data_IF_241948167735
#
_entry.id   IF_241948167735
#
_cell.length_a   1.000
_cell.length_b   1.000
_cell.length_c   1.000
_cell.angle_alpha   90.00
_cell.angle_beta   90.00
_cell.angle_gamma   90.00
#
_symmetry.space_group_name_H-M   'P 1'
#
loop_
_entity.id
_entity.type
_entity.pdbx_description
1 polymer ?
#
# COMPACT_ATOMS: atom_id res chain seq x y z
N UNK A 1 14.39 4.46 0.27
CA UNK A 1 13.23 3.73 0.61
C UNK A 1 12.04 3.81 -0.38
N UNK A 2 11.52 3.13 -1.24
CA UNK A 2 10.09 2.96 -1.96
C UNK A 2 9.51 2.29 -1.18
N UNK A 3 8.19 2.73 -1.01
CA UNK A 3 6.66 2.50 -0.36
C UNK A 3 5.58 2.46 -1.09
N UNK A 4 4.85 2.06 -1.43
CA UNK A 4 3.97 1.21 -2.02
C UNK A 4 2.64 1.21 -1.08
N UNK A 5 1.92 2.27 -1.61
CA UNK A 5 0.51 2.68 -0.49
C UNK A 5 -0.85 1.94 -1.23
N UNK A 6 -1.42 0.82 -0.74
CA UNK A 6 -2.34 0.59 -0.91
C UNK A 6 -3.98 1.59 -0.99
N UNK A 7 -4.76 1.22 -1.40
CA UNK A 7 -5.66 2.14 -1.60
C UNK A 7 -6.79 2.15 -0.62
N UNK A 8 -6.57 1.47 0.33
CA UNK A 8 -7.23 1.29 1.85
C UNK A 8 -6.36 2.38 2.45
N UNK A 9 -5.34 2.52 1.94
CA UNK A 9 -4.20 3.57 3.21
C UNK A 9 -4.20 4.87 2.39
N UNK A 10 -4.30 4.55 0.69
CA UNK A 10 -4.83 6.40 0.45
C UNK A 10 -5.85 7.01 0.84
N UNK A 11 -6.85 6.53 0.88
CA UNK A 11 -8.21 6.86 1.33
C UNK A 11 -8.50 6.83 3.15
N UNK A 12 -7.60 6.18 3.88
CA UNK A 12 -7.24 6.27 5.45
C UNK A 12 -7.78 8.12 5.63
N UNK A 13 -6.95 8.72 5.57
CA UNK A 13 -7.19 10.27 5.93
C UNK A 13 -8.41 11.15 5.42
N UNK A 14 -9.19 10.07 5.05
CA UNK A 14 -10.83 10.55 5.03
C UNK A 14 -11.85 9.95 4.93
N UNK A 15 -11.68 8.68 6.03
CA UNK A 15 -12.12 7.91 6.71
C UNK A 15 -12.92 8.49 7.91
N UNK A 16 -13.91 8.09 8.86
CA UNK A 16 -14.38 8.28 10.25
C UNK A 16 -13.36 8.25 11.18
N UNK A 17 -12.81 9.43 11.90
CA UNK A 17 -12.23 9.54 12.65
C UNK A 17 -12.73 9.50 14.12
N UNK A 18 -14.20 8.78 14.35
CA UNK A 18 -14.17 8.33 15.52
C UNK A 18 -13.94 7.65 16.18
N UNK A 19 -13.20 6.82 15.35
CA UNK A 19 -12.24 5.29 15.36
C UNK A 19 -10.61 6.02 16.03
N UNK A 20 -10.23 5.71 17.25
CA UNK A 20 -8.76 5.48 17.62
C UNK A 20 -8.16 5.23 16.85
N UNK A 21 -7.92 4.21 16.29
CA UNK A 21 -7.54 3.17 15.16
C UNK A 21 -6.76 3.85 14.09
N UNK A 22 -8.15 4.17 13.51
CA UNK A 22 -8.30 5.06 12.04
C UNK A 22 -7.82 6.46 12.22
N UNK A 23 -7.87 6.99 13.20
CA UNK A 23 -6.94 8.12 13.65
C UNK A 23 -5.58 8.51 13.62
N UNK A 24 -5.24 7.22 13.86
CA UNK A 24 -3.50 6.73 14.76
C UNK A 24 -3.33 6.31 13.07
N UNK A 25 -3.64 5.67 12.54
CA UNK A 25 -3.15 4.95 11.08
C UNK A 25 -3.35 6.01 10.02
N UNK A 26 -4.32 7.48 10.07
CA UNK A 26 -4.31 8.38 9.51
C UNK A 26 -3.02 8.93 9.58
N UNK A 27 -2.41 9.36 10.86
CA UNK A 27 -1.57 9.80 11.24
C UNK A 27 0.30 9.43 10.66
N UNK A 28 0.14 8.16 10.81
CA UNK A 28 0.57 7.09 10.04
C UNK A 28 1.24 7.48 8.37
N UNK A 29 0.01 7.47 7.69
CA UNK A 29 -0.12 7.44 6.82
C UNK A 29 0.26 9.07 5.86
N UNK A 30 -0.12 10.13 6.66
CA UNK A 30 0.25 11.06 6.34
C UNK A 30 1.80 11.70 6.96
N UNK A 31 2.56 10.90 7.79
CA UNK A 31 3.94 10.67 8.24
C UNK A 31 4.68 10.45 6.70
N UNK A 32 3.70 8.74 6.42
CA UNK A 32 4.45 8.40 5.60
C UNK A 32 4.87 9.50 3.83
N UNK A 33 3.87 10.11 3.62
CA UNK A 33 3.22 10.70 2.78
C UNK A 33 4.19 11.86 2.66
N UNK A 34 4.43 12.51 3.88
CA UNK A 34 5.07 13.67 3.97
C UNK A 34 7.35 13.13 3.36
N UNK A 35 7.39 11.95 4.25
CA UNK A 35 8.67 11.65 3.80
C UNK A 35 8.89 10.91 2.88
N UNK A 36 8.25 10.95 2.04
CA UNK A 36 7.87 10.43 0.23
C UNK A 36 8.59 11.54 -0.40
N UNK A 37 7.98 12.56 0.14
CA UNK A 37 8.08 14.23 -0.65
C UNK A 37 9.56 15.04 -0.41
N UNK A 38 9.92 13.95 1.16
CA UNK A 38 11.45 14.67 1.48
C UNK A 38 13.17 13.35 0.76
N UNK A 39 12.45 12.02 1.32
CA UNK A 39 13.85 11.15 1.27
C UNK A 39 13.07 10.13 0.78
N UNK A 40 11.75 9.41 0.91
CA UNK A 40 11.45 8.78 0.34
C UNK A 40 10.78 8.53 -0.96
N UNK A 41 10.61 7.46 -1.82
CA UNK A 41 9.91 7.79 -2.86
C UNK A 41 8.74 6.22 -3.10
N UNK A 42 7.47 7.42 -3.21
CA UNK A 42 6.43 6.44 -3.20
C UNK A 42 6.40 5.97 -4.97
N UNK A 43 5.49 5.07 -4.55
CA UNK A 43 5.31 4.29 -6.01
C UNK A 43 4.16 3.54 -6.10
N UNK A 44 3.50 3.72 -7.10
CA UNK A 44 1.80 3.65 -7.09
C UNK A 44 1.82 2.18 -8.48
N UNK A 45 0.39 1.96 -8.90
CA UNK A 45 0.33 1.32 -10.43
C UNK A 45 -0.82 1.36 -10.82
N UNK A 46 -0.89 0.70 -12.12
CA UNK A 46 -2.44 0.39 -12.89
C UNK A 46 -2.99 0.04 -12.04
N UNK A 47 -3.21 -1.05 -10.98
CA UNK A 47 -3.58 -1.48 -10.09
C UNK A 47 -4.58 -0.46 -9.13
N UNK A 48 -3.48 0.67 -8.54
CA UNK A 48 -3.93 1.41 -7.60
C UNK A 48 -5.11 2.37 -8.58
N UNK A 49 -4.56 2.83 -9.93
CA UNK A 49 -5.42 3.62 -10.37
C UNK A 49 -6.72 3.16 -10.81
N UNK A 50 -7.09 1.77 -11.34
CA UNK A 50 -8.22 0.89 -11.42
C UNK A 50 -9.21 1.26 -10.43
N UNK A 51 -8.70 0.98 -8.70
CA UNK A 51 -9.50 0.94 -7.90
C UNK A 51 -9.65 2.35 -7.30
N UNK A 52 -9.14 3.09 -6.80
CA UNK A 52 -9.38 4.72 -7.52
C UNK A 52 -11.14 4.68 -8.11
N UNK A 53 -10.43 4.53 -9.49
CA UNK A 53 -11.23 4.63 -10.43
C UNK A 53 -13.03 3.96 -10.10
N UNK A 54 -12.94 3.21 -9.54
CA UNK A 54 -13.64 2.10 -8.44
C UNK A 54 -14.47 2.71 -7.41
N UNK A 55 -13.69 4.54 -6.90
CA UNK A 55 -14.69 4.40 -5.47
C UNK A 55 -15.88 5.30 -5.91
N UNK A 56 -16.82 5.32 -5.53
CA UNK A 56 -18.25 5.87 -5.60
C UNK A 56 -17.93 7.73 -5.18
N UNK A 57 -17.30 7.71 -4.00
CA UNK A 57 -17.60 9.17 -3.46
C UNK A 57 -16.16 9.82 -4.40
N UNK A 58 -16.85 11.08 -4.77
CA UNK A 58 -15.88 11.60 -5.88
C UNK A 58 -14.86 12.50 -5.32
N UNK A 59 -15.38 13.12 -4.33
CA UNK A 59 -14.03 13.89 -3.01
C UNK A 59 -13.10 12.97 -2.67
N UNK A 60 -13.33 11.72 -2.36
CA UNK A 60 -12.65 10.56 -1.98
C UNK A 60 -11.79 9.97 -2.64
N UNK A 61 -11.88 9.98 -4.25
CA UNK A 61 -11.87 9.68 -5.71
C UNK A 61 -10.58 10.88 -5.69
N UNK A 62 -11.30 12.36 -5.96
CA UNK A 62 -10.33 13.37 -6.56
C UNK A 62 -8.79 13.52 -4.99
N UNK A 63 -9.12 13.20 -3.93
CA UNK A 63 -8.43 13.17 -3.17
C UNK A 63 -7.04 11.89 -3.25
N UNK A 64 -7.81 10.66 -3.22
CA UNK A 64 -6.69 9.76 -3.78
C UNK A 64 -5.97 9.77 -5.36
N UNK A 65 -6.68 10.38 -5.82
CA UNK A 65 -5.71 10.70 -7.29
C UNK A 65 -4.92 11.91 -7.50
N UNK A 66 -5.04 12.67 -6.00
CA UNK A 66 -4.09 13.98 -6.01
C UNK A 66 -2.94 13.64 -5.13
N UNK A 67 -3.10 12.61 -4.07
CA UNK A 67 -2.13 11.79 -3.61
C UNK A 67 -1.33 11.32 -4.53
N UNK A 68 -1.76 9.96 -5.60
CA UNK A 68 -0.96 9.35 -6.41
C UNK A 68 -0.01 10.18 -7.28
N UNK A 69 -0.56 11.53 -7.74
CA UNK A 69 0.40 12.72 -8.29
C UNK A 69 1.86 12.72 -8.20
N UNK A 70 1.99 12.23 -6.64
CA UNK A 70 3.09 12.18 -5.97
C UNK A 70 4.42 11.39 -6.01
N UNK A 71 3.84 10.06 -6.51
CA UNK A 71 4.43 9.11 -7.28
C UNK A 71 5.65 9.08 -8.07
N UNK A 72 6.58 8.21 -7.53
CA UNK A 72 7.54 8.83 -8.41
C UNK A 72 7.82 7.62 -9.70
N UNK A 73 7.36 6.82 -9.54
CA UNK A 73 7.14 5.40 -10.49
C UNK A 73 6.17 5.05 -10.54
N UNK A 74 5.11 4.67 -11.50
CA UNK A 74 3.71 4.02 -11.75
C UNK A 74 3.92 2.51 -12.37
N UNK A 75 3.91 1.51 -11.50
CA UNK A 75 4.17 0.05 -12.11
C UNK A 75 2.69 0.07 -13.08
N UNK A 76 2.95 -0.52 -14.30
CA UNK A 76 1.87 -1.42 -15.15
C UNK A 76 2.00 -2.85 -14.89
N UNK A 77 0.78 -3.09 -14.58
CA UNK A 77 0.30 -4.29 -14.55
C UNK A 77 0.20 -4.93 -16.13
N UNK A 78 1.06 -5.76 -16.27
CA UNK A 78 1.11 -6.87 -17.55
C UNK A 78 0.80 -8.17 -16.90
N UNK A 79 0.74 -8.89 -18.32
CA UNK A 79 0.34 -10.45 -18.03
C UNK A 79 1.42 -11.03 -17.17
N UNK A 80 2.60 -10.62 -17.56
CA UNK A 80 3.82 -10.87 -16.55
C UNK A 80 3.21 -10.72 -15.30
N UNK A 81 2.67 -9.44 -14.79
CA UNK A 81 2.61 -9.10 -13.56
C UNK A 81 1.38 -10.02 -12.51
N UNK A 82 0.27 -10.32 -13.79
CA UNK A 82 -0.71 -10.81 -13.67
C UNK A 82 -0.18 -12.62 -13.09
N UNK A 83 0.42 -12.70 -14.19
CA UNK A 83 0.84 -14.38 -13.81
C UNK A 83 1.42 -14.61 -12.70
N UNK A 84 2.37 -13.74 -11.90
CA UNK A 84 3.21 -13.53 -10.71
C UNK A 84 1.80 -13.35 -9.80
N UNK A 85 0.87 -12.64 -9.80
CA UNK A 85 -0.61 -12.67 -8.94
C UNK A 85 -1.24 -13.85 -8.47
N UNK A 86 -1.10 -14.67 -9.91
CA UNK A 86 -1.43 -16.17 -9.48
C UNK A 86 -0.96 -16.88 -8.54
N UNK A 87 0.95 -16.84 -9.00
CA UNK A 87 1.69 -17.29 -7.66
C UNK A 87 0.84 -17.24 -6.09
N UNK A 88 0.90 -15.94 -6.07
CA UNK A 88 0.54 -15.27 -4.36
C UNK A 88 -0.75 -15.74 -4.16
N UNK A 89 -1.74 -16.32 -4.99
CA UNK A 89 -3.31 -17.12 -5.24
C UNK A 89 -2.99 -18.27 -4.08
N UNK A 90 -1.87 -19.24 -4.06
CA UNK A 90 -1.42 -20.38 -3.75
C UNK A 90 -1.00 -20.29 -2.23
N UNK A 91 -0.74 -18.74 -1.71
CA UNK A 91 -0.33 -18.62 -0.21
C UNK A 91 -1.92 -18.12 0.18
N UNK A 92 -2.68 -18.18 -0.25
CA UNK A 92 -4.27 -17.26 0.12
C UNK A 92 -4.41 -16.34 0.07
N UNK A 93 -3.35 -15.10 -0.99
CA UNK A 93 -4.23 -14.38 -1.40
C UNK A 93 -4.48 -14.02 -2.73
N UNK A 94 -5.69 -13.16 -2.50
CA UNK A 94 -6.85 -13.65 -3.88
C UNK A 94 -6.88 -12.35 -4.60
N UNK A 95 -7.18 -12.06 -6.03
CA UNK A 95 -7.88 -10.95 -6.01
C UNK A 95 -6.85 -9.50 -6.27
N UNK A 96 -6.98 -8.72 -6.20
CA UNK A 96 -6.86 -6.85 -5.90
C UNK A 96 -5.24 -7.19 -5.06
N UNK A 97 -5.50 -7.61 -3.80
CA UNK A 97 -4.38 -7.62 -2.73
C UNK A 97 -3.31 -8.52 -3.44
N UNK A 98 -2.81 -9.74 -4.58
CA UNK A 98 -2.54 -10.71 -5.05
C UNK A 98 -1.50 -9.54 -5.87
N UNK A 99 -2.65 -8.67 -6.61
CA UNK A 99 -1.33 -7.52 -8.14
C UNK A 99 -0.90 -6.12 -7.55
N UNK A 100 -1.49 -6.26 -5.99
CA UNK A 100 -0.46 -5.27 -5.34
C UNK A 100 0.43 -5.59 -4.64
N UNK A 101 0.54 -6.77 -4.10
CA UNK A 101 1.79 -7.56 -3.95
C UNK A 101 2.86 -7.69 -5.06
N UNK A 102 2.37 -7.98 -5.83
CA UNK A 102 3.38 -8.61 -7.27
C UNK A 102 3.71 -6.79 -7.70
N UNK A 103 2.91 -5.72 -7.59
CA UNK A 103 3.70 -4.78 -7.97
C UNK A 103 4.40 -4.17 -6.87
N UNK A 104 4.23 -4.33 -5.71
CA UNK A 104 5.25 -3.73 -4.69
C UNK A 104 6.63 -4.90 -4.89
N UNK A 105 6.45 -5.74 -5.24
CA UNK A 105 7.76 -6.91 -5.35
C UNK A 105 8.04 -6.67 -6.35
N UNK A 106 7.90 -5.95 -8.14
CA UNK A 106 8.03 -5.96 -9.16
C UNK A 106 9.20 -4.45 -8.87
N UNK A 107 8.54 -3.05 -7.92
CA UNK A 107 8.95 -1.95 -7.67
C UNK A 107 10.23 -2.18 -6.57
N UNK A 108 10.84 -3.30 -5.69
CA UNK A 108 11.29 -3.60 -4.27
C UNK A 108 10.97 -2.25 -3.67
N UNK A 109 9.33 -2.25 -3.35
CA UNK A 109 9.14 -1.29 -2.39
C UNK A 109 7.98 -2.16 -1.10
N UNK A 110 8.18 -1.72 0.10
CA UNK A 110 7.58 -2.01 1.48
C UNK A 110 6.10 -1.67 0.90
N UNK A 111 5.35 -2.36 0.94
CA UNK A 111 3.50 -2.17 1.16
C UNK A 111 3.17 -2.17 2.18
N UNK A 112 2.26 -1.01 1.89
CA UNK A 112 1.83 -0.46 3.42
C UNK A 112 0.00 -0.76 3.26
N UNK A 113 -0.61 -1.10 3.68
CA UNK A 113 -2.40 -1.51 3.79
C UNK A 113 -2.52 -1.71 5.12
N UNK A 114 -3.93 -1.41 5.20
CA UNK A 114 -4.89 -1.25 6.52
C UNK A 114 -5.71 -2.46 6.84
N UNK A 115 -5.68 -3.75 6.03
CA UNK A 115 -6.64 -4.86 5.81
C UNK A 115 -5.57 -5.58 6.78
N UNK A 116 -5.54 -5.75 8.11
CA UNK A 116 -5.24 -7.01 8.90
C UNK A 116 -5.13 -8.00 8.78
N UNK A 117 -5.85 -8.30 7.98
CA UNK A 117 -5.71 -10.43 7.23
C UNK A 117 -4.97 -10.29 6.02
N UNK A 118 -4.88 -9.67 5.14
CA UNK A 118 -3.26 -9.52 4.32
C UNK A 118 -2.41 -9.44 5.01
N UNK A 119 -2.26 -8.43 6.32
CA UNK A 119 -1.00 -8.25 6.78
C UNK A 119 -0.16 -9.74 7.44
N UNK A 120 -1.30 -10.45 8.16
CA UNK A 120 -0.91 -11.76 8.64
C UNK A 120 -1.24 -12.73 8.19
N UNK A 121 -1.41 -12.42 6.79
CA UNK A 121 -1.20 -13.72 5.73
C UNK A 121 0.38 -13.28 5.18
N UNK A 122 0.80 -11.99 4.65
CA UNK A 122 2.12 -11.70 4.75
C UNK A 122 2.91 -12.21 5.53
N UNK A 123 3.32 -11.55 6.69
CA UNK A 123 3.46 -12.17 7.74
C UNK A 123 3.96 -13.61 8.37
N UNK A 124 2.49 -14.39 8.10
CA UNK A 124 2.41 -15.94 7.90
C UNK A 124 3.54 -16.34 7.18
N UNK A 125 3.81 -15.46 5.60
CA UNK A 125 4.40 -16.47 4.15
C UNK A 125 5.47 -15.32 4.28
N UNK A 126 6.25 -14.84 5.09
CA UNK A 126 7.49 -13.77 4.91
C UNK A 126 8.52 -14.75 4.54
N UNK A 127 8.65 -15.66 4.75
CA UNK A 127 9.71 -16.60 4.03
C UNK A 127 9.65 -17.04 2.43
N UNK A 128 8.42 -16.83 1.71
CA UNK A 128 7.85 -17.15 0.42
C UNK A 128 7.73 -15.69 -0.35
N UNK A 129 8.18 -14.54 0.20
CA UNK A 129 7.67 -13.58 -0.56
C UNK A 129 8.82 -12.43 0.20
N UNK A 130 9.60 -11.50 -0.97
CA UNK A 130 10.67 -10.57 -0.98
C UNK A 130 9.46 -9.25 -0.24
N UNK A 131 8.51 -9.26 -0.49
CA UNK A 131 7.50 -8.02 -0.13
C UNK A 131 7.28 -7.97 1.59
N UNK A 132 8.23 -6.93 2.22
CA UNK A 132 7.71 -6.63 3.50
C UNK A 132 6.10 -5.95 3.08
N UNK A 133 5.19 -6.51 3.56
CA UNK A 133 3.62 -5.33 4.11
C UNK A 133 3.15 -5.94 5.14
N UNK A 134 2.77 -4.30 5.90
CA UNK A 134 2.61 -3.79 7.29
C UNK A 134 1.51 -3.51 7.07
N UNK A 135 0.68 -3.06 8.28
CA UNK A 135 0.38 -1.80 8.67
C UNK A 135 0.80 -0.63 8.51
N UNK A 136 0.64 1.09 8.17
CA UNK A 136 1.38 1.88 8.09
C UNK A 136 1.75 2.60 9.44
N UNK A 137 1.13 2.36 10.71
CA UNK A 137 1.22 2.74 11.65
C UNK A 137 2.01 1.83 12.70
N UNK A 138 2.52 0.57 12.44
CA UNK A 138 3.35 -0.59 13.12
C UNK A 138 4.55 -0.50 12.52
N UNK A 139 4.41 -0.82 10.89
CA UNK A 139 5.98 -0.11 10.14
C UNK A 139 6.65 1.52 10.52
N UNK A 140 5.87 2.38 11.01
CA UNK A 140 6.43 3.48 10.79
C UNK A 140 7.18 3.55 11.99
N UNK A 141 6.19 2.99 12.68
CA UNK A 141 7.12 3.13 14.71
C UNK A 141 8.45 2.25 14.56
N UNK A 142 7.86 1.26 13.91
CA UNK A 142 9.14 0.05 13.21
C UNK A 142 10.48 0.79 12.92
N UNK A 143 10.11 1.29 12.23
CA UNK A 143 11.60 2.34 11.14
C UNK A 143 11.98 3.33 11.60
N UNK A 144 11.72 4.21 12.83
CA UNK A 144 11.23 5.39 13.50
C UNK A 144 12.35 4.45 14.57
N UNK A 145 12.05 3.55 15.17
CA UNK A 145 12.87 2.47 16.23
C UNK A 145 14.16 2.21 15.80
N UNK A 146 14.61 1.76 15.11
CA UNK A 146 15.44 1.16 13.97
C UNK A 146 16.36 2.32 13.69
N UNK A 147 15.84 3.74 13.56
CA UNK A 147 17.14 4.66 12.83
C UNK A 147 17.56 4.43 12.32
N UNK A 148 17.35 4.63 10.63
CA UNK A 148 17.93 4.47 9.38
C UNK A 148 17.26 6.00 8.67
#
# INVERSE_FOLDING_TARGET
>A
MKIYLDVCCLCRPFDNHSDTRVRLETEAVLTILKRCSLDWEMITSTAVLYEIGLISDPTRRSHALRLIQRARETIRVDDRLLSRAEDFENLGIMGMDAVHIACAEKAEAVLLTTDDDLVKIMKKNALRTSVHADNPLHWLMEVNQHGE
#
